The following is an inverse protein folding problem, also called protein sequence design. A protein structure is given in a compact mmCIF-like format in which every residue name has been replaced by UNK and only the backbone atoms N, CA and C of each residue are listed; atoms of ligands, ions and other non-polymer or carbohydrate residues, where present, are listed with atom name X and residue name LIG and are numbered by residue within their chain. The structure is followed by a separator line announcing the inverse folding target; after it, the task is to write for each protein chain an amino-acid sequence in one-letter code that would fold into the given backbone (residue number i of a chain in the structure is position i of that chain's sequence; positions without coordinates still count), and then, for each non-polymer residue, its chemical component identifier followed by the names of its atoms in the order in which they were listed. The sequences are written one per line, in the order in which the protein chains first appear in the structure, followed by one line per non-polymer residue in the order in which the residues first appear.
data_IF_410014026693
#
_entry.id   IF_410014026693
#
_cell.length_a   1.000
_cell.length_b   1.000
_cell.length_c   1.000
_cell.angle_alpha   90.00
_cell.angle_beta   90.00
_cell.angle_gamma   90.00
#
_symmetry.space_group_name_H-M   'P 1'
#
loop_
_entity.id
_entity.type
_entity.pdbx_description
1 polymer ?
#
# COMPACT_ATOMS: atom_id res chain seq x y z
N UNK A 1 17.98 -3.51 -2.31
CA UNK A 1 17.26 -2.05 -2.66
C UNK A 1 16.72 -2.19 -4.44
N UNK A 2 15.49 -2.60 -4.82
CA UNK A 2 15.00 -2.35 -5.97
C UNK A 2 15.11 -0.96 -6.45
N UNK A 3 16.16 -0.14 -6.76
CA UNK A 3 15.95 1.22 -7.34
C UNK A 3 15.34 0.92 -8.83
N UNK A 4 13.94 1.27 -8.82
CA UNK A 4 12.84 1.61 -10.53
C UNK A 4 14.02 1.80 -11.47
N UNK A 5 14.18 1.31 -12.79
CA UNK A 5 14.99 1.51 -13.81
C UNK A 5 13.72 3.09 -14.35
N UNK A 6 14.51 3.66 -14.81
CA UNK A 6 13.87 5.25 -15.73
C UNK A 6 12.69 4.21 -16.40
N UNK A 7 12.96 3.37 -17.25
CA UNK A 7 12.15 2.97 -17.85
C UNK A 7 10.55 2.54 -17.42
N UNK A 8 10.73 2.11 -16.52
CA UNK A 8 9.62 1.82 -15.41
C UNK A 8 8.79 2.98 -14.64
N UNK A 9 9.67 4.05 -14.53
CA UNK A 9 8.80 5.47 -13.75
C UNK A 9 8.52 5.61 -15.37
N UNK A 10 8.66 5.53 -16.91
CA UNK A 10 8.59 6.34 -17.72
C UNK A 10 7.51 5.09 -18.31
N UNK A 11 6.85 4.30 -18.62
CA UNK A 11 5.99 3.02 -18.47
C UNK A 11 4.81 3.67 -17.09
N UNK A 12 4.92 3.48 -16.62
CA UNK A 12 4.24 3.94 -15.41
C UNK A 12 3.42 5.54 -15.43
N UNK A 13 3.91 6.19 -15.87
CA UNK A 13 3.72 8.06 -16.33
C UNK A 13 3.76 8.49 -15.57
N UNK A 14 5.12 8.69 -14.75
CA UNK A 14 5.45 9.54 -13.48
C UNK A 14 5.75 10.54 -13.60
N UNK A 15 6.25 10.58 -15.17
CA UNK A 15 6.93 11.73 -15.23
C UNK A 15 5.78 13.18 -15.73
N UNK A 16 4.33 12.38 -16.20
CA UNK A 16 3.61 13.79 -16.60
C UNK A 16 3.38 14.36 -15.36
N UNK A 17 2.90 15.58 -15.54
CA UNK A 17 2.95 16.31 -14.43
C UNK A 17 1.48 17.49 -14.65
N UNK A 18 1.01 18.29 -13.95
CA UNK A 18 -0.22 19.03 -14.21
C UNK A 18 0.17 20.10 -15.61
N UNK A 19 -1.28 20.72 -15.86
CA UNK A 19 -1.45 21.72 -16.75
C UNK A 19 -0.13 23.10 -16.49
N UNK A 20 0.36 23.48 -16.93
CA UNK A 20 1.25 24.75 -17.44
C UNK A 20 0.20 26.20 -16.65
N UNK A 21 -0.89 26.06 -16.62
CA UNK A 21 -1.29 27.12 -15.87
C UNK A 21 -1.67 27.18 -14.42
N UNK A 22 -1.56 25.63 -13.79
CA UNK A 22 -1.49 25.43 -12.48
C UNK A 22 -0.23 24.93 -11.96
N UNK A 23 0.66 25.28 -12.26
CA UNK A 23 2.09 25.02 -11.55
C UNK A 23 2.32 25.87 -10.38
N UNK A 24 3.44 25.72 -9.58
CA UNK A 24 3.69 25.99 -8.79
C UNK A 24 5.46 26.38 -9.24
N UNK A 25 5.72 27.47 -9.15
CA UNK A 25 7.02 27.91 -9.22
C UNK A 25 8.20 27.46 -8.51
N UNK A 26 8.06 26.97 -7.41
CA UNK A 26 9.09 26.60 -6.75
C UNK A 26 9.68 24.78 -7.06
N UNK A 27 8.48 24.01 -7.60
CA UNK A 27 8.52 23.20 -8.69
C UNK A 27 9.99 23.36 -9.63
N UNK A 28 10.04 24.19 -9.93
CA UNK A 28 10.96 24.48 -11.54
C UNK A 28 12.17 23.39 -11.59
N UNK A 29 12.98 23.46 -10.11
CA UNK A 29 14.10 22.91 -10.04
C UNK A 29 13.32 21.20 -10.29
N UNK A 30 12.55 20.67 -10.69
CA UNK A 30 12.06 19.04 -10.89
C UNK A 30 11.21 19.05 -11.92
N UNK A 31 11.56 20.16 -12.69
CA UNK A 31 10.52 20.41 -13.77
C UNK A 31 11.80 20.11 -15.26
N UNK A 32 11.57 18.92 -16.27
CA UNK A 32 12.32 19.07 -17.07
C UNK A 32 12.21 19.69 -18.32
N UNK A 33 10.84 20.07 -18.78
CA UNK A 33 10.48 21.03 -19.44
C UNK A 33 8.89 20.69 -19.87
N UNK A 34 8.24 21.38 -21.10
CA UNK A 34 6.53 21.71 -21.33
C UNK A 34 6.43 20.65 -22.84
N UNK A 35 5.53 20.22 -22.31
CA UNK A 35 5.08 19.47 -23.49
C UNK A 35 3.47 19.64 -23.46
N UNK A 36 3.11 20.14 -25.27
CA UNK A 36 1.36 19.99 -25.40
C UNK A 36 0.94 20.85 -23.95
N UNK A 37 1.60 22.03 -23.04
CA UNK A 37 0.66 23.00 -22.30
C UNK A 37 1.03 21.92 -20.63
N UNK A 38 1.34 20.84 -21.00
CA UNK A 38 2.34 19.93 -19.45
C UNK A 38 3.37 19.70 -19.05
N UNK A 39 3.45 20.18 -17.60
CA UNK A 39 4.64 19.88 -17.60
C UNK A 39 5.18 18.55 -17.54
N UNK A 40 6.43 18.24 -17.92
CA UNK A 40 7.56 17.33 -17.56
C UNK A 40 8.33 17.43 -16.65
N UNK A 41 8.45 16.29 -15.00
CA UNK A 41 9.20 15.78 -14.44
C UNK A 41 10.39 15.22 -14.71
N UNK A 42 11.56 15.74 -14.28
CA UNK A 42 12.69 15.23 -14.33
C UNK A 42 12.95 13.76 -14.03
N UNK A 43 12.83 12.45 -14.86
CA UNK A 43 12.97 11.62 -13.92
C UNK A 43 14.52 10.76 -13.18
N UNK A 44 15.54 11.67 -13.82
CA UNK A 44 16.82 11.61 -12.88
C UNK A 44 16.50 11.86 -11.76
N UNK A 45 16.11 12.77 -11.15
CA UNK A 45 15.65 13.53 -10.00
C UNK A 45 14.77 12.65 -9.21
N UNK A 46 13.98 12.54 -9.74
CA UNK A 46 13.13 11.66 -9.58
C UNK A 46 13.91 10.47 -8.44
N UNK A 47 14.44 9.38 -9.59
CA UNK A 47 15.27 8.46 -8.90
C UNK A 47 15.96 8.44 -7.99
N UNK A 48 17.01 9.46 -7.70
CA UNK A 48 17.76 10.16 -6.73
C UNK A 48 16.91 10.66 -5.26
N UNK A 49 15.58 11.36 -5.97
CA UNK A 49 14.92 11.57 -4.80
C UNK A 49 13.96 10.89 -3.83
N UNK A 50 14.17 9.59 -4.71
CA UNK A 50 13.31 7.98 -4.49
C UNK A 50 14.17 7.41 -3.35
N UNK A 51 15.88 7.84 -4.07
CA UNK A 51 16.46 6.67 -3.32
C UNK A 51 16.66 7.32 -1.73
N UNK A 52 16.57 8.59 -1.69
CA UNK A 52 16.89 9.29 -0.57
C UNK A 52 15.83 8.94 0.35
N UNK A 53 14.41 8.96 0.25
CA UNK A 53 13.56 8.80 0.61
C UNK A 53 13.21 7.17 1.19
N UNK A 54 13.73 6.32 0.63
CA UNK A 54 13.43 4.82 0.42
C UNK A 54 15.23 4.27 2.04
N UNK A 55 16.21 5.30 1.77
CA UNK A 55 17.60 4.99 3.11
C UNK A 55 16.69 5.76 3.90
N UNK A 56 15.63 6.86 4.46
CA UNK A 56 15.41 7.19 5.14
C UNK A 56 14.30 6.45 5.84
N UNK A 57 13.27 5.91 5.25
CA UNK A 57 12.13 4.83 5.62
C UNK A 57 12.75 3.61 5.85
N UNK A 58 13.59 3.21 6.03
CA UNK A 58 14.31 1.72 5.65
C UNK A 58 14.96 1.89 7.37
N UNK A 59 15.76 3.30 7.22
CA UNK A 59 16.17 3.81 8.78
C UNK A 59 15.23 3.52 9.78
N UNK A 60 14.18 4.70 9.89
CA UNK A 60 12.75 4.63 10.53
C UNK A 60 12.15 3.02 10.30
N UNK A 61 12.05 2.46 9.89
CA UNK A 61 11.75 1.10 10.08
C UNK A 61 12.52 -0.23 10.77
N UNK A 62 13.73 0.10 11.01
CA UNK A 62 14.81 -0.34 11.38
C UNK A 62 14.88 -0.13 12.72
N UNK A 63 14.67 1.23 13.22
CA UNK A 63 14.35 1.24 14.53
C UNK A 63 13.21 1.34 15.76
N UNK A 64 12.29 0.47 14.46
CA UNK A 64 10.85 0.00 15.33
C UNK A 64 9.85 0.79 14.68
N UNK A 65 10.64 2.05 14.24
CA UNK A 65 9.57 3.02 13.86
C UNK A 65 8.15 3.08 13.16
N UNK A 66 7.37 3.75 13.60
CA UNK A 66 5.76 3.51 13.09
C UNK A 66 5.29 4.55 11.61
N UNK A 67 4.89 4.08 10.81
CA UNK A 67 5.15 5.14 9.36
C UNK A 67 3.32 4.96 9.33
N UNK A 68 2.77 6.22 8.84
CA UNK A 68 1.22 6.65 8.90
C UNK A 68 1.77 7.33 7.23
N UNK A 69 0.73 6.42 6.40
CA UNK A 69 0.81 6.87 4.56
C UNK A 69 -0.60 7.32 4.61
N UNK A 70 -0.79 8.62 4.19
CA UNK A 70 -1.99 9.56 4.08
C UNK A 70 -1.85 9.91 2.12
N UNK A 71 -3.51 9.72 1.89
CA UNK A 71 -3.44 9.71 0.54
C UNK A 71 -5.73 9.79 0.68
N UNK A 72 -5.75 10.71 0.83
CA UNK A 72 -7.48 10.73 0.39
C UNK A 72 -8.12 10.89 -0.95
N UNK A 73 -7.00 10.91 -1.82
CA UNK A 73 -7.35 10.88 -3.50
C UNK A 73 -7.53 9.78 -3.84
N UNK A 74 -9.03 9.34 -4.69
CA UNK A 74 -9.79 8.36 -5.13
C UNK A 74 -8.66 7.41 -5.82
N UNK A 75 -7.66 7.89 -6.94
CA UNK A 75 -6.64 6.69 -7.15
C UNK A 75 -5.90 6.61 -6.41
N UNK A 76 -5.62 7.31 -5.11
CA UNK A 76 -4.18 6.77 -4.17
C UNK A 76 -4.96 5.16 -3.29
N UNK A 77 -6.10 5.72 -2.93
CA UNK A 77 -6.92 5.08 -1.37
C UNK A 77 -6.87 3.58 -1.60
N UNK A 78 -7.09 2.91 -2.63
CA UNK A 78 -7.12 1.41 -2.84
C UNK A 78 -5.36 0.90 -2.82
N UNK A 79 -4.35 1.58 -3.59
CA UNK A 79 -2.98 1.20 -3.10
C UNK A 79 -2.38 1.52 -2.15
N UNK A 80 -2.53 2.91 -1.48
CA UNK A 80 -2.00 3.18 -0.55
C UNK A 80 -2.51 2.16 0.73
N UNK A 81 -4.11 1.54 1.04
CA UNK A 81 -4.61 1.15 1.72
C UNK A 81 -3.95 -0.49 1.24
N UNK A 82 -3.72 -1.22 0.18
CA UNK A 82 -2.86 -2.04 0.13
C UNK A 82 -1.26 -2.37 0.71
N UNK A 83 -0.46 -1.36 0.28
CA UNK A 83 0.63 -1.14 0.66
C UNK A 83 0.99 -1.00 1.86
N UNK A 84 0.18 -0.32 2.73
CA UNK A 84 0.37 0.02 4.27
C UNK A 84 0.07 -1.33 4.57
N UNK A 85 -0.57 -2.13 4.69
CA UNK A 85 -1.34 -3.86 5.05
C UNK A 85 -0.04 -4.40 5.00
N UNK A 86 0.33 -4.21 3.35
CA UNK A 86 1.51 -5.27 2.95
C UNK A 86 2.90 -4.73 4.09
N UNK A 87 2.87 -3.88 4.12
CA UNK A 87 4.07 -3.54 5.52
C UNK A 87 4.16 -3.42 6.69
N UNK A 88 2.49 -3.85 6.70
CA UNK A 88 2.18 -3.55 8.48
C UNK A 88 2.13 -2.16 9.48
N UNK A 89 2.11 -0.93 7.83
CA UNK A 89 1.77 0.48 8.48
C UNK A 89 0.60 0.70 8.66
N UNK A 90 0.30 2.01 9.17
CA UNK A 90 -1.23 2.20 9.70
C UNK A 90 -1.18 3.39 8.13
N UNK A 91 -2.26 3.70 7.77
CA UNK A 91 -2.85 4.42 6.71
C UNK A 91 -4.28 5.17 6.76
N UNK A 92 -4.49 6.65 6.40
CA UNK A 92 -5.77 7.41 6.26
C UNK A 92 -5.96 7.89 4.90
N UNK A 93 -7.05 6.81 4.57
CA UNK A 93 -7.31 6.93 3.11
C UNK A 93 -8.79 7.77 2.62
N UNK A 94 -9.72 7.46 3.52
CA UNK A 94 -11.00 8.34 3.04
C UNK A 94 -10.53 9.41 3.50
N UNK A 95 -10.71 10.32 4.93
CA UNK A 95 -10.12 11.36 4.57
C UNK A 95 -9.77 12.14 6.40
N UNK A 96 -8.90 12.88 6.38
CA UNK A 96 -8.00 13.37 6.93
C UNK A 96 -8.70 13.78 8.19
N UNK A 97 -9.03 13.64 9.64
CA UNK A 97 -9.54 14.11 10.54
C UNK A 97 -8.64 15.30 11.00
N UNK A 98 -8.61 16.17 10.84
CA UNK A 98 -8.26 17.55 11.62
C UNK A 98 -8.15 17.15 12.95
N UNK A 99 -6.83 17.42 13.38
CA UNK A 99 -6.64 17.04 15.03
C UNK A 99 -5.41 15.56 15.11
N UNK A 100 -5.25 14.79 13.82
CA UNK A 100 -5.12 13.49 13.61
C UNK A 100 -3.53 13.25 14.21
N UNK A 101 -2.94 14.11 14.37
CA UNK A 101 -1.87 14.47 14.72
C UNK A 101 -1.68 15.11 16.04
N UNK A 102 -1.94 16.18 16.13
CA UNK A 102 -1.50 17.57 16.42
C UNK A 102 -2.96 16.99 17.97
N UNK A 103 -4.01 16.61 18.17
CA UNK A 103 -5.06 16.05 19.46
C UNK A 103 -4.74 14.67 18.89
N UNK A 104 -4.10 13.88 19.13
CA UNK A 104 -4.00 12.42 19.01
C UNK A 104 -4.69 11.56 20.02
N UNK A 105 -4.89 12.07 21.29
CA UNK A 105 -5.68 11.37 22.44
C UNK A 105 -7.15 11.48 22.17
N UNK A 106 -7.88 12.59 21.53
CA UNK A 106 -8.94 12.49 21.28
C UNK A 106 -9.33 11.53 19.85
N UNK A 107 -8.51 11.60 18.91
CA UNK A 107 -8.63 10.45 18.15
C UNK A 107 -8.55 8.69 18.55
N UNK A 108 -7.36 8.72 19.85
CA UNK A 108 -7.33 7.65 20.14
C UNK A 108 -8.54 7.16 20.87
N UNK A 109 -9.96 8.21 21.52
CA UNK A 109 -10.58 7.93 21.87
C UNK A 109 -11.77 7.23 20.97
N UNK A 110 -11.48 7.64 19.70
CA UNK A 110 -12.46 7.30 18.42
C UNK A 110 -11.82 5.86 18.62
N UNK A 111 -10.69 5.73 18.00
CA UNK A 111 -9.99 4.04 17.96
C UNK A 111 -10.66 3.03 19.20
N UNK A 112 -10.86 3.67 20.43
CA UNK A 112 -11.22 2.70 21.82
C UNK A 112 -12.53 2.43 20.97
N UNK A 113 -13.39 3.52 21.07
CA UNK A 113 -14.70 3.45 20.56
C UNK A 113 -15.33 2.59 19.13
N UNK A 114 -14.02 2.44 18.46
CA UNK A 114 -14.28 1.55 17.50
C UNK A 114 -13.69 0.12 17.72
N UNK A 115 -12.61 -0.13 18.91
CA UNK A 115 -12.54 -1.27 19.38
C UNK A 115 -13.90 -1.75 20.21
N UNK A 116 -14.53 -1.40 21.17
CA UNK A 116 -15.51 -1.81 21.58
C UNK A 116 -16.69 -2.18 20.80
N UNK A 117 -17.08 -1.39 19.60
CA UNK A 117 -18.27 -1.69 18.74
C UNK A 117 -18.03 -3.20 17.99
N UNK A 118 -16.51 -3.68 17.53
CA UNK A 118 -15.97 -4.58 17.36
C UNK A 118 -16.41 -5.43 18.42
N UNK A 119 -15.79 -5.39 19.31
CA UNK A 119 -16.08 -6.91 20.23
C UNK A 119 -17.51 -6.61 20.47
N UNK A 120 -18.75 -5.30 20.64
CA UNK A 120 -19.72 -5.74 20.78
C UNK A 120 -20.57 -6.43 19.93
N UNK A 121 -20.11 -6.20 18.32
CA UNK A 121 -20.53 -7.13 17.43
C UNK A 121 -20.12 -8.87 16.99
N UNK A 122 -18.80 -9.02 18.05
CA UNK A 122 -18.47 -10.84 18.22
C UNK A 122 -19.19 -11.16 18.88
N UNK A 123 -19.87 -10.44 20.05
CA UNK A 123 -20.61 -11.13 21.41
C UNK A 123 -22.16 -10.62 21.17
N UNK A 124 -22.88 -12.10 20.46
CA UNK A 124 -24.10 -11.93 20.13
C UNK A 124 -25.21 -11.87 21.44
N UNK A 125 -24.71 -12.29 22.48
CA UNK A 125 -25.45 -12.12 23.84
C UNK A 125 -25.50 -10.45 24.47
N UNK A 126 -24.32 -9.80 24.28
CA UNK A 126 -24.21 -8.74 24.55
C UNK A 126 -24.78 -7.46 23.28
N UNK A 127 -25.44 -8.03 22.48
CA UNK A 127 -26.08 -7.42 21.27
C UNK A 127 -27.51 -7.41 21.14
N UNK A 128 -27.87 -9.01 21.56
CA UNK A 128 -29.50 -9.12 22.28
C UNK A 128 -30.08 -7.93 22.81
N UNK A 129 -29.16 -7.47 23.72
CA UNK A 129 -29.67 -6.55 25.10
C UNK A 129 -29.90 -5.21 24.38
N UNK A 130 -29.70 -4.93 22.98
CA UNK A 130 -30.18 -3.53 22.66
C UNK A 130 -30.95 -3.71 21.77
N UNK A 131 -32.12 -3.11 21.43
CA UNK A 131 -32.99 -2.81 20.51
C UNK A 131 -32.80 -2.98 19.31
N UNK A 132 -33.32 -3.43 18.17
CA UNK A 132 -33.08 -3.47 16.33
C UNK A 132 -32.68 -2.19 16.00
N UNK A 133 -33.22 -0.99 16.83
CA UNK A 133 -32.98 0.05 16.52
C UNK A 133 -31.68 0.25 16.58
N UNK A 134 -31.33 0.76 18.05
CA UNK A 134 -30.01 1.50 18.40
C UNK A 134 -29.00 0.26 17.76
N UNK A 135 -29.21 -1.10 17.72
CA UNK A 135 -28.12 -2.18 16.45
C UNK A 135 -28.26 -1.28 15.28
N UNK A 136 -28.78 -1.05 14.80
CA UNK A 136 -28.82 -0.32 13.45
C UNK A 136 -28.54 1.27 13.35
N UNK A 137 -28.22 1.80 14.64
CA UNK A 137 -27.46 2.82 14.72
C UNK A 137 -26.02 3.02 15.09
N UNK A 138 -25.92 1.68 16.16
CA UNK A 138 -24.49 1.33 16.56
C UNK A 138 -23.48 0.79 15.17
N UNK A 139 -24.15 -0.22 14.67
CA UNK A 139 -23.52 -0.60 13.17
C UNK A 139 -23.39 0.65 12.50
N UNK A 140 -24.35 1.44 11.92
CA UNK A 140 -23.74 2.98 11.30
C UNK A 140 -22.68 3.64 11.85
N UNK A 141 -22.37 4.07 12.93
CA UNK A 141 -21.26 4.63 14.11
C UNK A 141 -20.45 3.63 14.22
N UNK A 142 -20.40 2.40 13.67
CA UNK A 142 -18.81 1.45 13.29
C UNK A 142 -18.36 2.02 12.43
N UNK A 143 -19.47 1.64 11.41
CA UNK A 143 -18.94 1.73 9.82
C UNK A 143 -18.49 2.70 9.47
N UNK A 144 -18.64 4.32 9.89
CA UNK A 144 -18.54 5.37 10.12
C UNK A 144 -16.86 5.69 10.33
N UNK A 145 -16.77 4.88 12.11
CA UNK A 145 -15.50 4.93 12.54
C UNK A 145 -14.46 4.28 11.35
N UNK A 146 -15.08 2.79 11.06
CA UNK A 146 -14.35 2.00 10.61
C UNK A 146 -13.68 2.71 9.74
N UNK A 147 -14.36 3.07 8.65
CA UNK A 147 -14.42 4.36 7.40
C UNK A 147 -13.01 5.04 7.81
N UNK A 148 -13.38 6.07 9.13
CA UNK A 148 -12.15 7.34 9.29
C UNK A 148 -10.90 6.99 10.40
N UNK A 149 -11.35 6.00 10.99
CA UNK A 149 -9.80 5.40 11.75
C UNK A 149 -9.36 4.10 11.72
N UNK A 150 -10.25 3.31 11.17
CA UNK A 150 -9.74 1.99 11.18
C UNK A 150 -8.62 1.58 10.58
N UNK A 151 -7.94 2.69 9.57
CA UNK A 151 -6.47 2.11 9.02
C UNK A 151 -5.51 2.57 10.30
N UNK A 152 -5.79 3.27 11.05
CA UNK A 152 -4.88 3.61 12.24
C UNK A 152 -5.50 3.06 13.70
N UNK A 153 -5.95 2.11 13.71
CA UNK A 153 -6.82 1.00 14.59
C UNK A 153 -5.72 0.32 16.02
N UNK A 154 -4.32 0.64 15.34
CA UNK A 154 -3.07 -0.19 16.21
C UNK A 154 -2.39 0.84 16.88
N UNK A 155 -2.65 2.44 16.24
CA UNK A 155 -1.50 3.06 16.47
C UNK A 155 -1.73 3.91 17.58
N UNK A 156 -0.86 3.54 18.64
CA UNK A 156 -0.51 3.64 20.23
C UNK A 156 -0.11 5.41 20.17
N UNK A 157 0.94 5.55 19.36
CA UNK A 157 1.66 6.69 19.68
C UNK A 157 1.57 7.21 18.33
N UNK A 158 2.21 8.77 18.37
CA UNK A 158 1.80 9.50 16.51
C UNK A 158 3.00 8.56 16.05
N UNK A 159 3.12 8.71 14.65
CA UNK A 159 4.00 8.09 14.04
C UNK A 159 5.47 8.90 13.70
N UNK A 160 6.30 7.94 13.94
CA UNK A 160 7.55 8.61 13.58
C UNK A 160 7.98 9.43 12.01
N UNK A 161 7.29 9.07 11.17
CA UNK A 161 7.10 9.15 9.86
C UNK A 161 5.90 9.36 9.44
N UNK A 162 5.03 10.22 8.14
CA UNK A 162 4.53 10.59 7.55
C UNK A 162 4.67 10.41 6.05
N UNK A 163 4.07 9.59 5.19
CA UNK A 163 3.77 9.35 3.49
C UNK A 163 2.97 10.22 3.13
N UNK A 164 2.89 10.99 2.65
CA UNK A 164 1.79 11.61 1.90
C UNK A 164 1.75 11.49 0.51
N UNK A 165 0.38 11.37 0.05
CA UNK A 165 0.52 11.64 -1.60
C UNK A 165 -0.35 12.52 -2.05
N UNK A 166 0.07 13.39 -3.01
CA UNK A 166 -0.86 14.60 -2.89
C UNK A 166 -0.77 15.86 -1.82
N UNK A 167 0.28 16.43 -1.41
CA UNK A 167 0.67 17.11 -0.34
C UNK A 167 -0.26 18.68 -0.47
N UNK A 168 -0.99 19.03 -1.60
CA UNK A 168 -1.79 20.21 -2.20
C UNK A 168 -2.81 19.90 -1.51
N UNK A 169 -3.74 18.85 -1.83
CA UNK A 169 -4.83 18.02 -0.76
C UNK A 169 -5.19 17.53 0.50
N UNK A 170 -3.65 16.68 1.18
CA UNK A 170 -3.18 16.87 2.36
C UNK A 170 -2.79 17.68 3.36
N UNK A 171 -2.64 19.42 2.62
CA UNK A 171 -2.17 19.99 3.38
C UNK A 171 -2.48 20.10 4.89
N UNK A 172 -3.64 19.74 5.22
CA UNK A 172 -3.93 20.01 6.92
C UNK A 172 -2.75 18.99 7.42
N UNK A 173 -2.67 17.85 6.66
CA UNK A 173 -1.80 16.65 7.28
C UNK A 173 -0.67 17.02 7.26
N UNK A 174 -0.16 17.74 6.41
CA UNK A 174 1.65 17.93 5.96
C UNK A 174 1.56 19.59 7.34
N UNK A 175 0.87 20.24 7.09
CA UNK A 175 1.04 21.43 8.49
C UNK A 175 0.64 20.32 9.84
N UNK A 176 -0.10 19.78 10.72
CA UNK A 176 0.16 19.08 11.58
C UNK A 176 1.42 18.17 12.19
N UNK A 177 1.74 17.62 10.59
CA UNK A 177 3.42 16.99 10.44
C UNK A 177 4.28 17.99 10.85
N UNK A 178 4.64 18.82 10.10
CA UNK A 178 5.39 20.47 10.42
C UNK A 178 5.71 20.56 11.82
N UNK A 179 4.43 20.90 12.15
CA UNK A 179 4.13 21.34 13.46
C UNK A 179 4.53 20.42 14.74
N UNK A 180 4.85 19.35 14.40
CA UNK A 180 5.35 18.51 15.52
C UNK A 180 6.77 18.04 15.34
N UNK A 181 7.05 18.04 14.16
CA UNK A 181 8.45 18.03 13.63
C UNK A 181 8.54 16.58 13.26
N UNK A 182 7.36 16.26 12.90
CA UNK A 182 7.47 14.38 11.90
C UNK A 182 7.65 14.69 10.56
N UNK A 183 9.01 13.81 10.20
CA UNK A 183 9.18 13.86 8.90
C UNK A 183 8.39 13.67 8.04
N UNK A 184 8.36 14.16 6.48
CA UNK A 184 7.34 14.15 5.51
C UNK A 184 7.96 13.45 4.79
N UNK A 185 7.48 12.50 3.59
CA UNK A 185 8.14 11.96 2.73
C UNK A 185 6.49 12.23 1.68
N UNK A 186 6.95 12.69 0.50
CA UNK A 186 5.80 13.11 -0.21
C UNK A 186 6.15 12.77 -1.57
N UNK A 187 5.22 12.27 -2.56
CA UNK A 187 4.66 12.13 -3.85
C UNK A 187 4.75 13.42 -4.23
N UNK A 188 5.11 14.37 -4.80
CA UNK A 188 4.72 15.65 -5.48
C UNK A 188 4.58 16.43 -6.79
N UNK A 189 3.50 16.62 -7.19
CA UNK A 189 3.36 16.75 -8.63
C UNK A 189 3.72 18.25 -8.83
N UNK A 190 4.12 18.83 -9.61
CA UNK A 190 4.45 20.34 -10.58
C UNK A 190 3.16 20.84 -9.75
N UNK A 191 1.84 21.00 -9.36
CA UNK A 191 0.90 22.23 -8.80
C UNK A 191 0.97 22.30 -7.10
N UNK A 192 2.26 21.44 -6.72
CA UNK A 192 2.09 21.53 -5.42
C UNK A 192 4.01 21.98 -4.42
N UNK A 193 3.93 22.28 -3.62
CA UNK A 193 4.72 23.21 -2.30
C UNK A 193 5.87 22.45 -2.11
N UNK A 194 7.12 22.23 -2.50
CA UNK A 194 7.88 21.25 -2.20
C UNK A 194 8.68 22.15 -0.84
N UNK A 195 8.66 23.26 -0.49
CA UNK A 195 9.05 23.38 0.94
C UNK A 195 8.80 22.82 2.43
N UNK A 196 7.42 22.43 2.39
CA UNK A 196 6.53 22.00 3.42
C UNK A 196 7.35 20.39 3.22
N UNK A 197 7.75 19.51 2.39
CA UNK A 197 8.06 18.59 2.92
C UNK A 197 9.78 18.13 3.18
N UNK A 198 10.29 17.05 3.84
CA UNK A 198 11.52 16.86 4.05
C UNK A 198 12.26 16.19 2.97
N UNK A 199 11.41 14.81 2.64
CA UNK A 199 11.96 13.69 1.39
C UNK A 199 10.64 13.99 0.60
N UNK A 200 10.72 15.19 -1.02
CA UNK A 200 10.22 15.22 -2.49
C UNK A 200 10.95 14.47 -2.70
N UNK A 201 9.83 13.20 -3.70
CA UNK A 201 9.88 12.96 -4.92
C UNK A 201 8.66 13.08 -5.45
N UNK A 202 9.40 14.02 -6.46
CA UNK A 202 9.06 14.53 -7.96
C UNK A 202 7.97 13.47 -8.78
N UNK A 203 6.90 13.69 -9.07
CA UNK A 203 5.90 12.67 -9.91
C UNK A 203 4.42 13.06 -9.84
N UNK A 204 3.94 12.07 -10.96
CA UNK A 204 2.80 12.30 -11.36
C UNK A 204 1.74 11.69 -9.91
N UNK A 205 0.95 12.39 -9.56
CA UNK A 205 -0.04 11.91 -8.03
C UNK A 205 -1.25 11.90 -8.78
N UNK A 206 -1.76 11.19 -10.11
CA UNK A 206 -3.21 11.37 -10.63
C UNK A 206 -3.17 9.99 -11.45
N UNK A 207 -2.15 9.29 -11.87
CA UNK A 207 -2.06 8.48 -12.62
C UNK A 207 -1.46 6.96 -11.55
N UNK A 208 -2.56 6.11 -11.47
CA UNK A 208 -2.59 5.09 -10.66
C UNK A 208 -1.50 3.97 -10.66
N UNK A 209 -1.05 3.93 -12.03
CA UNK A 209 -0.08 3.28 -12.35
C UNK A 209 1.61 3.70 -11.45
N UNK A 210 1.89 5.53 -11.67
CA UNK A 210 2.28 6.00 -10.92
C UNK A 210 2.68 5.97 -9.62
N UNK A 211 1.54 6.34 -8.74
CA UNK A 211 1.46 5.92 -7.66
C UNK A 211 1.68 4.48 -6.99
N UNK A 212 1.30 3.19 -7.43
CA UNK A 212 1.34 2.29 -7.41
C UNK A 212 2.88 1.80 -7.33
N UNK A 213 3.37 2.01 -8.38
CA UNK A 213 4.80 1.78 -8.44
C UNK A 213 5.81 2.48 -7.17
N UNK A 214 6.27 4.05 -7.37
CA UNK A 214 6.16 4.23 -6.00
C UNK A 214 6.18 4.27 -4.62
N UNK A 215 4.62 4.08 -4.22
CA UNK A 215 4.26 3.42 -3.06
C UNK A 215 4.88 1.97 -3.07
N UNK A 216 4.63 1.23 -3.50
CA UNK A 216 5.43 -0.08 -3.67
C UNK A 216 6.54 -0.11 -3.30
N UNK A 217 7.90 0.78 -3.95
CA UNK A 217 9.07 0.49 -3.66
C UNK A 217 9.56 1.16 -1.99
N UNK A 218 8.39 2.41 -1.67
CA UNK A 218 8.74 2.78 -0.22
C UNK A 218 8.11 1.73 0.05
N UNK A 219 7.10 1.04 0.45
CA UNK A 219 6.28 -0.22 1.03
C UNK A 219 7.37 -1.36 1.05
N UNK A 220 8.52 -1.14 -0.12
CA UNK A 220 9.27 -2.62 0.06
C UNK A 220 10.67 -1.68 0.51
N UNK A 221 11.09 -1.06 1.31
CA UNK A 221 11.85 -0.34 2.07
C UNK A 221 11.64 -0.26 3.26
N UNK A 222 10.35 -0.08 3.65
CA UNK A 222 9.98 -0.37 4.70
C UNK A 222 9.73 -1.56 5.52
N UNK A 223 9.65 -2.82 4.78
CA UNK A 223 9.81 -4.48 4.53
C UNK A 223 10.74 -4.32 4.94
N UNK A 224 12.03 -4.09 4.05
CA UNK A 224 13.73 -4.56 4.52
C UNK A 224 14.01 -4.28 5.43
N UNK A 225 13.88 -3.03 5.95
CA UNK A 225 13.95 -2.30 7.49
C UNK A 225 13.12 -2.58 8.99
N UNK A 226 12.37 -3.44 8.78
CA UNK A 226 11.18 -4.06 9.42
C UNK A 226 12.14 -5.63 9.74
N UNK A 227 12.17 -6.28 8.92
CA UNK A 227 13.12 -7.62 8.82
C UNK A 227 14.67 -7.40 9.65
N UNK A 228 15.57 -6.70 8.97
CA UNK A 228 16.48 -6.55 10.07
C UNK A 228 16.26 -5.64 10.82
N UNK A 229 15.10 -5.11 11.62
CA UNK A 229 14.43 -4.77 12.88
C UNK A 229 14.49 -6.03 14.40
N UNK A 230 13.60 -7.26 13.26
CA UNK A 230 13.38 -8.30 13.45
C UNK A 230 14.43 -9.50 13.93
N UNK A 231 15.53 -9.03 13.14
CA UNK A 231 16.24 -10.12 13.11
C UNK A 231 17.29 -9.59 14.25
N UNK A 232 17.78 -8.58 14.61
CA UNK A 232 18.66 -7.63 15.24
C UNK A 232 17.88 -7.57 16.07
N UNK A 233 16.83 -7.61 16.45
CA UNK A 233 15.79 -7.82 18.49
C UNK A 233 15.73 -9.26 18.72
N UNK A 234 16.28 -10.22 18.05
CA UNK A 234 16.71 -11.77 18.45
C UNK A 234 15.03 -12.72 18.63
N UNK A 235 14.06 -11.75 18.17
CA UNK A 235 12.31 -12.41 17.26
C UNK A 235 13.09 -13.70 16.59
N UNK A 236 14.03 -13.78 15.65
CA UNK A 236 13.45 -14.89 15.05
C UNK A 236 14.30 -15.89 15.12
N UNK A 237 15.87 -15.62 16.15
CA UNK A 237 16.37 -16.44 16.79
C UNK A 237 15.69 -18.08 17.98
N UNK A 238 14.96 -17.00 18.59
CA UNK A 238 13.36 -17.79 19.42
C UNK A 238 12.97 -18.51 18.25
N UNK A 239 12.48 -18.40 17.43
CA UNK A 239 11.73 -19.46 15.96
C UNK A 239 12.46 -20.37 15.97
N UNK A 240 13.97 -19.56 15.97
CA UNK A 240 14.51 -21.12 15.00
C UNK A 240 15.11 -22.31 16.68
N UNK A 241 15.34 -22.35 17.41
CA UNK A 241 15.53 -22.53 18.60
C UNK A 241 14.55 -23.45 18.57
N UNK A 242 13.11 -23.04 18.74
CA UNK A 242 12.17 -23.74 18.98
C UNK A 242 11.54 -24.90 17.80
N UNK A 243 12.65 -24.70 16.33
CA UNK A 243 12.19 -26.02 15.94
C UNK A 243 13.89 -26.81 15.59
N UNK A 244 14.56 -26.25 16.15
CA UNK A 244 16.12 -27.16 16.21
C UNK A 244 15.41 -27.89 18.00
N UNK A 245 15.48 -27.54 18.64
CA UNK A 245 14.74 -28.18 20.03
C UNK A 245 13.91 -29.10 19.72
N UNK A 246 13.12 -29.49 18.77
CA UNK A 246 12.33 -30.55 18.40
C UNK A 246 12.56 -31.43 17.51
N UNK A 247 13.38 -31.06 16.97
CA UNK A 247 14.22 -31.95 15.74
C UNK A 247 15.57 -32.84 16.34
N UNK A 248 15.61 -32.76 18.50
CA UNK A 248 16.86 -33.58 19.06
C UNK A 248 16.05 -34.30 20.12
N UNK A 249 14.26 -34.68 20.38
CA UNK A 249 14.01 -35.95 20.66
C UNK A 249 13.80 -36.84 20.36
N UNK A 250 15.33 -37.91 19.64
CA UNK A 250 14.98 -39.01 18.99
C UNK A 250 15.59 -39.84 20.52
N UNK A 251 14.66 -41.01 20.90
CA UNK A 251 14.99 -41.82 21.95
C UNK A 251 15.86 -43.41 20.98
N UNK A 252 17.26 -43.32 21.78
CA UNK A 252 18.24 -44.21 21.79
C UNK A 252 17.49 -45.05 22.47
N UNK A 253 17.00 -46.40 22.14
CA UNK A 253 17.56 -47.71 22.62
C UNK A 253 16.89 -49.25 21.91
N UNK A 254 17.98 -49.88 22.01
CA UNK A 254 17.64 -50.76 21.44
C UNK A 254 17.39 -51.61 20.30
N UNK A 255 18.39 -52.69 19.73
CA UNK A 255 18.63 -53.65 18.99
C UNK A 255 17.94 -54.39 19.52
N UNK A 256 17.28 -55.56 18.70
CA UNK A 256 18.17 -57.03 18.11
C UNK A 256 17.73 -57.59 17.30
N UNK A 257 18.64 -57.67 16.45
CA UNK A 257 18.96 -59.10 15.21
C UNK A 257 17.33 -59.81 14.87
N UNK A 258 17.40 -60.16 14.00
CA UNK A 258 16.98 -61.25 13.04
C UNK A 258 16.83 -61.27 11.27
N UNK A 259 17.54 -61.91 10.76
CA UNK A 259 17.41 -61.52 9.12
C UNK A 259 16.32 -62.69 8.83
N UNK A 260 15.34 -62.26 7.19
CA UNK A 260 14.78 -62.61 6.50
C UNK A 260 14.42 -62.35 5.61
N UNK A 261 14.30 -62.17 4.18
CA UNK A 261 14.91 -62.08 2.92
C UNK A 261 13.61 -60.95 2.07
N UNK A 262 14.15 -60.80 1.30
CA UNK A 262 13.76 -59.75 0.12
C UNK A 262 12.84 -60.46 -0.35
N UNK A 263 11.56 -59.83 -1.09
CA UNK A 263 10.68 -60.32 -2.05
C UNK A 263 10.91 -59.30 -3.48
N UNK A 264 10.98 -60.11 -4.29
CA UNK A 264 11.37 -59.34 -5.86
C UNK A 264 10.52 -58.24 -6.21
N UNK A 265 11.25 -57.52 -7.09
CA UNK A 265 10.50 -56.08 -8.29
C UNK A 265 9.30 -57.33 -8.88
N UNK A 266 8.45 -56.67 -8.93
CA UNK A 266 6.93 -56.69 -9.73
C UNK A 266 7.08 -55.26 -10.45
N UNK A 267 7.14 -55.27 -11.86
CA UNK A 267 7.28 -54.46 -13.20
C UNK A 267 6.18 -53.68 -13.29
N UNK A 268 6.44 -52.09 -13.60
CA UNK A 268 5.69 -51.38 -13.86
C UNK A 268 4.70 -51.57 -14.92
N UNK A 269 3.34 -50.93 -14.87
CA UNK A 269 2.66 -51.15 -16.30
C UNK A 269 2.56 -49.77 -17.43
N UNK A 270 2.87 -49.69 -18.51
CA UNK A 270 3.01 -48.53 -19.36
C UNK A 270 1.95 -47.64 -18.79
N UNK A 271 2.16 -46.15 -19.09
CA UNK A 271 1.16 -45.15 -18.69
C UNK A 271 0.77 -44.68 -20.59
N UNK A 272 0.20 -44.65 -21.23
CA UNK A 272 -0.56 -44.29 -22.44
C UNK A 272 -0.54 -42.67 -22.59
N UNK A 273 0.64 -42.41 -23.79
CA UNK A 273 1.11 -41.10 -24.18
C UNK A 273 0.04 -39.67 -24.50
N UNK A 274 0.94 -38.82 -24.36
CA UNK A 274 0.09 -37.25 -24.26
C UNK A 274 0.60 -36.94 -25.84
N UNK A 275 -0.99 -36.69 -26.38
CA UNK A 275 -0.89 -36.03 -27.68
C UNK A 275 -0.21 -34.62 -27.84
N UNK A 276 0.38 -34.71 -28.95
CA UNK A 276 0.91 -33.42 -29.19
C UNK A 276 0.21 -32.15 -29.80
N UNK A 277 0.78 -31.04 -29.49
CA UNK A 277 -0.33 -29.76 -28.99
C UNK A 277 0.17 -29.19 -30.51
N UNK A 278 -0.61 -29.66 -31.67
CA UNK A 278 -0.52 -28.73 -32.97
C UNK A 278 -1.26 -28.09 -33.93
N UNK A 279 -2.98 -28.24 -33.26
CA UNK A 279 -3.90 -27.72 -34.15
C UNK A 279 -5.07 -26.98 -33.38
N UNK A 280 -4.88 -26.27 -32.65
CA UNK A 280 -4.98 -25.12 -32.12
C UNK A 280 -4.86 -23.24 -32.03
N UNK A 281 -4.50 -23.34 -33.52
CA UNK A 281 -3.94 -21.64 -34.54
C UNK A 281 -4.75 -21.84 -35.14
N UNK A 282 -6.28 -22.23 -35.67
CA UNK A 282 -6.84 -21.67 -36.86
C UNK A 282 -8.37 -21.37 -37.00
N UNK A 283 -8.75 -21.26 -35.81
CA UNK A 283 -10.33 -21.23 -35.25
C UNK A 283 -10.90 -19.68 -35.05
N UNK A 284 -10.27 -18.76 -34.52
CA UNK A 284 -9.89 -17.60 -34.23
C UNK A 284 -10.79 -16.57 -35.62
N UNK A 285 -10.71 -16.77 -36.69
CA UNK A 285 -10.24 -15.73 -37.73
C UNK A 285 -11.60 -15.61 -38.95
N UNK A 286 -13.48 -15.74 -37.99
CA UNK A 286 -14.13 -15.01 -39.05
C UNK A 286 -15.52 -14.63 -38.09
N UNK A 287 -15.28 -13.77 -37.40
CA UNK A 287 -16.56 -13.04 -36.90
C UNK A 287 -17.12 -11.20 -37.66
N UNK A 288 -18.05 -10.99 -38.39
CA UNK A 288 -18.34 -9.89 -38.76
C UNK A 288 -18.65 -8.71 -38.04
N UNK A 289 -18.35 -7.60 -38.16
CA UNK A 289 -18.44 -6.39 -37.78
C UNK A 289 -19.72 -5.86 -37.97
N UNK A 290 -20.42 -5.97 -36.93
CA UNK A 290 -21.96 -5.22 -37.50
C UNK A 290 -22.09 -3.37 -36.97
N UNK A 291 -22.18 -2.57 -38.16
CA UNK A 291 -22.78 -1.17 -37.78
C UNK A 291 -23.54 -0.89 -37.26
N UNK A 292 -23.92 -0.40 -35.84
CA UNK A 292 -24.62 0.48 -35.34
C UNK A 292 -25.15 1.85 -36.07
N UNK A 293 -25.42 2.68 -36.95
CA UNK A 293 -25.85 3.72 -36.93
C UNK A 293 -26.25 4.66 -35.06
N UNK A 294 -25.70 5.74 -35.47
CA UNK A 294 -26.27 7.00 -34.14
C UNK A 294 -26.72 7.54 -34.70
N UNK A 295 -28.46 8.08 -34.62
CA UNK A 295 -29.09 9.63 -35.06
C UNK A 295 -28.67 10.65 -34.40
N UNK A 296 -28.70 11.81 -35.18
CA UNK A 296 -27.95 13.08 -35.34
C UNK A 296 -29.03 13.58 -34.12
N UNK A 297 -28.65 14.65 -33.82
CA UNK A 297 -28.96 15.17 -32.06
C UNK A 297 -30.02 16.65 -32.85
N UNK A 298 -31.20 16.70 -32.58
CA UNK A 298 -31.74 18.15 -33.02
C UNK A 298 -31.10 19.35 -32.05
N UNK A 299 -31.16 19.97 -32.57
CA UNK A 299 -30.89 21.94 -32.03
C UNK A 299 -32.14 22.00 -31.70
N UNK A 300 -32.17 22.76 -30.74
CA UNK A 300 -33.30 23.58 -30.24
C UNK A 300 -32.89 25.20 -30.30
N UNK A 301 -33.07 25.88 -30.57
CA UNK A 301 -32.82 27.38 -31.25
C UNK A 301 -34.34 27.84 -29.85
N UNK A 302 -33.83 28.53 -29.24
CA UNK A 302 -34.20 29.91 -28.69
C UNK A 302 -34.66 31.04 -29.58
N UNK A 303 -35.85 31.67 -29.09
CA UNK A 303 -35.94 33.10 -29.22
C UNK A 303 -35.59 33.72 -27.78
#
# INVERSE_FOLDING_TARGET
MVTPVIKELLEAGVHFGHQTKRWNPKMEKYIFGERNGIYIVDLEKTTVKLKEACDFLRDVALRGGKVLFVGTKKQAQETIREQAKRCGMFYATDRWLGGALTNFETIKKGINRLKELNQLKEDPERLSRYTKKEQSLLEKERAKLQKNVGGVMGLERRPDCVIVVDSKKEEIAVKEANRLGIPIVALVDTNCDPDQIDYVIPGNDDAIKAIRLITTILADSILEGRQQFQVSSGEIEKKEEVVETVKVVSPEAAVPSEAAPLPEVEEEPDLPGIPEISKVAETLAKTPKSKKAVPPRKTKTRE
#
